data_IF_782701116716
#
_entry.id   IF_782701116716
#
_cell.length_a   1.000
_cell.length_b   1.000
_cell.length_c   1.000
_cell.angle_alpha   90.00
_cell.angle_beta   90.00
_cell.angle_gamma   90.00
#
_symmetry.space_group_name_H-M   'P 1'
#
loop_
_entity.id
_entity.type
_entity.pdbx_description
1 polymer ?
#
# COMPACT_ATOMS: atom_id res chain seq x y z
N UNK A 1 10.99 -10.37 5.36
CA UNK A 1 11.94 -10.01 4.35
C UNK A 1 11.20 -9.50 3.24
N UNK A 2 11.15 -8.38 2.21
CA UNK A 2 10.45 -8.37 1.23
C UNK A 2 11.09 -9.49 0.43
N UNK A 3 10.00 -9.69 -0.47
CA UNK A 3 10.26 -10.88 -1.38
C UNK A 3 9.13 -10.87 -2.54
N UNK A 4 9.37 -9.95 -3.75
CA UNK A 4 8.90 -9.74 -4.79
C UNK A 4 7.06 -10.29 -4.86
N UNK A 5 6.31 -9.98 -3.48
CA UNK A 5 4.60 -10.93 -3.51
C UNK A 5 4.04 -10.27 -4.30
N UNK A 6 4.34 -8.69 -4.65
CA UNK A 6 3.45 -8.66 -5.96
C UNK A 6 4.38 -7.19 -6.10
N UNK A 7 3.76 -6.22 -6.89
CA UNK A 7 4.12 -5.64 -8.13
C UNK A 7 5.52 -3.93 -7.64
N UNK A 8 4.75 -4.06 -5.81
CA UNK A 8 5.03 -3.17 -5.33
C UNK A 8 5.97 -3.46 -4.02
N UNK A 9 6.19 -5.08 -3.49
CA UNK A 9 7.00 -5.83 -2.96
C UNK A 9 8.70 -5.70 -3.16
N UNK A 10 9.29 -4.66 -3.22
CA UNK A 10 10.48 -4.58 -3.78
C UNK A 10 11.67 -4.49 -2.17
N UNK A 11 12.72 -4.78 -2.78
CA UNK A 11 13.57 -4.98 -1.18
C UNK A 11 14.57 -3.67 -1.10
N UNK A 12 14.51 -3.01 -2.47
CA UNK A 12 14.79 -1.58 -2.37
C UNK A 12 13.74 -0.92 -2.65
N UNK A 13 13.85 0.46 -1.30
CA UNK A 13 11.93 1.32 -1.08
C UNK A 13 12.64 2.96 -2.38
N UNK A 14 13.58 2.40 -3.02
CA UNK A 14 13.74 3.69 -4.17
C UNK A 14 13.18 2.98 -5.74
N UNK A 15 12.29 1.40 -5.48
CA UNK A 15 11.49 0.48 -6.49
C UNK A 15 10.49 1.07 -6.28
N UNK A 16 10.09 1.17 -4.72
CA UNK A 16 8.81 1.33 -4.39
C UNK A 16 7.78 2.55 -4.49
N UNK A 17 6.83 2.34 -5.35
CA UNK A 17 5.50 3.65 -5.10
C UNK A 17 4.97 3.81 -3.57
N UNK A 18 4.98 4.99 -3.13
CA UNK A 18 4.49 5.47 -2.23
C UNK A 18 2.68 5.39 -2.11
N UNK A 19 2.25 5.56 -2.64
CA UNK A 19 0.75 5.19 -2.81
C UNK A 19 0.73 3.53 -3.43
N UNK A 20 -0.27 2.81 -3.11
CA UNK A 20 -0.64 1.26 -3.31
C UNK A 20 -0.85 1.38 -4.67
N UNK A 21 -0.30 0.57 -5.20
CA UNK A 21 -0.65 -0.37 -6.82
C UNK A 21 -1.98 -0.96 -6.41
N UNK A 22 -2.59 -1.50 -8.00
CA UNK A 22 -3.53 -2.29 -8.15
C UNK A 22 -3.04 -4.16 -7.79
N UNK A 23 -1.71 -4.11 -7.50
CA UNK A 23 -1.41 -5.50 -7.12
C UNK A 23 -1.99 -5.68 -5.59
N UNK A 24 -1.19 -4.62 -4.60
CA UNK A 24 -1.27 -4.57 -3.39
C UNK A 24 -2.75 -4.54 -3.13
N UNK A 25 -3.53 -3.48 -3.79
CA UNK A 25 -4.81 -3.61 -2.90
C UNK A 25 -5.40 -4.53 -3.31
N UNK A 26 -5.82 -5.47 -4.06
CA UNK A 26 -6.22 -7.17 -4.78
C UNK A 26 -5.28 -7.85 -4.02
N UNK A 27 -4.39 -7.82 -3.04
CA UNK A 27 -3.51 -9.16 -2.28
C UNK A 27 -4.09 -9.39 -1.35
N UNK A 28 -4.29 -10.68 -0.77
CA UNK A 28 -4.33 -11.11 0.67
C UNK A 28 -2.70 -11.34 1.27
N UNK A 29 -1.62 -10.95 0.61
CA UNK A 29 -0.57 -10.76 1.04
C UNK A 29 -0.60 -9.83 2.75
N UNK A 30 0.00 -10.18 3.42
CA UNK A 30 0.07 -8.96 4.93
C UNK A 30 1.29 -8.66 4.10
N UNK A 31 1.40 -6.78 4.06
CA UNK A 31 2.88 -5.86 3.85
C UNK A 31 3.87 -6.25 5.01
N UNK A 32 5.32 -6.67 4.50
CA UNK A 32 6.17 -6.60 5.24
C UNK A 32 6.76 -5.17 5.72
N UNK A 33 6.29 -5.19 7.58
CA UNK A 33 6.48 -4.27 8.40
C UNK A 33 8.33 -4.42 8.93
N UNK A 34 9.21 -3.02 9.03
CA UNK A 34 10.39 -3.46 9.94
C UNK A 34 9.97 -3.45 11.18
N UNK A 35 10.96 -3.58 12.16
CA UNK A 35 10.73 -3.36 13.56
C UNK A 35 11.31 -2.20 13.40
N UNK A 36 10.47 -1.65 14.16
CA UNK A 36 11.37 0.14 15.29
C UNK A 36 12.60 -0.12 16.23
N UNK A 37 12.89 -1.48 16.70
CA UNK A 37 13.58 -1.93 17.66
C UNK A 37 15.38 -1.88 16.88
N UNK A 38 16.21 -1.24 17.33
CA UNK A 38 17.49 -1.39 16.09
C UNK A 38 18.24 -2.53 16.84
N UNK A 39 18.23 -3.30 17.64
CA UNK A 39 18.58 -4.67 18.34
C UNK A 39 18.27 -5.78 17.21
N UNK A 40 16.90 -5.65 16.47
CA UNK A 40 16.10 -6.81 15.57
C UNK A 40 16.60 -7.08 14.51
N UNK A 41 16.95 -8.30 13.95
CA UNK A 41 17.62 -8.56 12.54
C UNK A 41 17.18 -7.56 11.56
N UNK A 42 17.76 -7.28 10.58
CA UNK A 42 17.23 -6.36 9.58
C UNK A 42 18.15 -7.02 8.25
N UNK A 43 17.70 -7.07 7.23
CA UNK A 43 18.14 -7.27 5.76
C UNK A 43 19.17 -6.26 5.38
N UNK A 44 19.19 -4.82 5.47
CA UNK A 44 20.20 -3.73 6.24
C UNK A 44 20.95 -4.02 6.70
N UNK A 45 22.25 -4.35 6.59
CA UNK A 45 23.39 -3.96 7.50
C UNK A 45 23.68 -2.32 7.87
N UNK A 46 23.55 -1.64 6.87
CA UNK A 46 23.76 -0.30 6.90
C UNK A 46 22.69 0.16 8.09
N UNK A 47 23.19 1.42 8.87
CA UNK A 47 22.33 1.17 9.60
C UNK A 47 21.29 2.79 9.33
N UNK A 48 21.98 3.91 8.62
CA UNK A 48 21.03 4.47 7.64
C UNK A 48 20.36 4.09 6.44
N UNK A 49 20.70 3.49 5.59
CA UNK A 49 19.91 2.90 4.82
C UNK A 49 18.56 2.40 5.81
N UNK A 50 19.18 1.30 6.50
CA UNK A 50 18.04 0.38 7.42
C UNK A 50 16.50 1.71 7.99
N UNK A 51 17.40 2.82 8.59
CA UNK A 51 16.82 3.43 9.02
C UNK A 51 15.48 4.45 8.01
N UNK A 52 16.29 4.61 6.88
CA UNK A 52 15.32 5.34 5.50
C UNK A 52 14.23 4.61 5.34
N UNK A 53 14.70 2.66 5.06
CA UNK A 53 13.77 1.50 4.83
C UNK A 53 12.86 1.69 5.56
N UNK A 54 12.75 1.46 7.21
CA UNK A 54 11.82 1.15 8.10
C UNK A 54 11.02 2.29 8.19
N UNK A 55 11.35 4.21 8.23
CA UNK A 55 10.74 5.08 8.60
C UNK A 55 9.65 5.29 6.72
N UNK A 56 10.32 4.79 5.63
CA UNK A 56 9.36 4.98 4.44
C UNK A 56 8.72 3.90 4.58
N UNK A 57 8.51 2.65 5.09
CA UNK A 57 7.64 1.14 5.38
C UNK A 57 6.37 1.91 6.20
N UNK A 58 7.00 2.42 7.20
CA UNK A 58 5.88 2.75 8.04
C UNK A 58 5.23 4.10 8.06
N UNK A 59 5.39 4.96 7.04
CA UNK A 59 5.48 6.11 6.91
C UNK A 59 3.72 5.81 5.75
N UNK A 60 4.75 4.58 4.74
CA UNK A 60 3.70 4.44 3.94
C UNK A 60 2.53 3.33 4.48
N UNK A 61 2.30 2.64 5.63
CA UNK A 61 1.24 1.98 6.51
C UNK A 61 0.87 3.21 6.97
N UNK A 62 1.24 4.18 7.58
CA UNK A 62 0.16 5.12 8.45
C UNK A 62 -0.97 5.78 7.08
N UNK A 63 0.00 5.98 6.69
CA UNK A 63 -0.77 6.26 5.26
C UNK A 63 -1.54 6.05 4.58
N UNK A 64 -1.54 4.84 4.19
CA UNK A 64 -2.41 3.54 3.38
C UNK A 64 -2.60 2.25 4.10
N UNK A 65 -2.24 1.92 5.05
CA UNK A 65 -2.75 0.64 5.73
C UNK A 65 -3.83 0.71 6.08
N UNK A 66 -4.54 1.50 7.02
CA UNK A 66 -5.80 1.70 7.11
C UNK A 66 -7.47 2.15 6.03
N UNK A 67 -6.18 2.65 4.92
CA UNK A 67 -7.14 2.48 3.99
C UNK A 67 -8.02 0.87 3.37
N UNK A 68 -9.29 0.74 4.45
CA UNK A 68 -9.86 -0.46 4.03
C UNK A 68 -10.26 -0.79 2.75
N UNK A 69 -9.60 -1.01 1.59
CA UNK A 69 -10.16 -1.89 0.58
C UNK A 69 -11.21 -2.50 0.11
N UNK A 70 -11.59 -3.22 1.35
CA UNK A 70 -12.96 -4.18 1.37
C UNK A 70 -13.98 -3.63 0.63
N UNK A 71 -14.18 -2.41 0.45
CA UNK A 71 -15.45 -2.32 -0.34
C UNK A 71 -15.04 -2.23 -1.90
N UNK A 72 -13.90 -2.13 -2.45
CA UNK A 72 -13.24 -2.40 -3.85
C UNK A 72 -13.06 -4.10 -3.94
N UNK A 73 -12.97 -4.81 -2.74
CA UNK A 73 -12.82 -6.71 -3.19
C UNK A 73 -14.38 -6.72 -2.91
N UNK A 74 -14.93 -6.59 -2.34
CA UNK A 74 -16.56 -6.86 -2.38
C UNK A 74 -17.15 -6.30 -3.10
N UNK A 75 -17.05 -5.66 -4.39
CA UNK A 75 -17.07 -5.16 -5.80
C UNK A 75 -16.99 -6.23 -6.83
N UNK A 76 -17.28 -7.51 -6.56
CA UNK A 76 -16.90 -8.73 -7.50
C UNK A 76 -18.34 -8.59 -8.87
N UNK A 77 -17.99 -7.45 -9.51
CA UNK A 77 -18.45 -7.29 -10.95
C UNK A 77 -17.44 -7.37 -11.58
N UNK A 78 -17.84 -8.67 -12.12
CA UNK A 78 -16.26 -8.82 -13.61
C UNK A 78 -16.45 -7.96 -14.52
N UNK A 79 -17.35 -7.17 -14.98
CA UNK A 79 -17.31 -5.44 -15.51
C UNK A 79 -17.09 -4.58 -15.16
N UNK A 80 -16.94 -4.10 -13.72
CA UNK A 80 -17.15 -3.63 -13.21
C UNK A 80 -15.88 -2.17 -13.17
N UNK A 81 -15.29 -1.51 -13.95
CA UNK A 81 -13.73 -0.68 -13.86
C UNK A 81 -14.04 0.44 -13.01
N UNK A 82 -13.26 0.87 -11.94
CA UNK A 82 -12.84 1.84 -11.61
C UNK A 82 -12.09 2.88 -12.47
N UNK A 83 -12.86 3.50 -12.77
CA UNK A 83 -11.52 4.90 -13.28
C UNK A 83 -10.69 5.50 -13.01
N UNK A 84 -11.41 5.58 -11.38
CA UNK A 84 -10.11 6.52 -10.88
C UNK A 84 -10.63 6.37 -9.59
N UNK A 85 -9.72 6.84 -8.53
CA UNK A 85 -10.65 7.20 -6.91
C UNK A 85 -9.54 8.13 -7.01
N UNK A 86 -10.32 9.58 -6.55
CA UNK A 86 -9.83 10.58 -6.10
C UNK A 86 -10.09 11.00 -5.01
N UNK A 87 -9.37 11.57 -4.24
CA UNK A 87 -8.99 11.92 -3.04
C UNK A 87 -9.24 13.33 -2.82
N UNK A 88 -10.45 14.03 -2.74
CA UNK A 88 -10.69 15.41 -2.67
C UNK A 88 -10.54 15.86 -1.21
N UNK A 89 -9.78 16.69 -0.86
CA UNK A 89 -9.70 17.62 0.56
C UNK A 89 -9.40 16.48 1.84
N UNK A 90 -8.19 16.97 2.40
CA UNK A 90 -8.06 16.92 3.99
C UNK A 90 -8.85 18.13 4.49
N UNK A 91 -9.97 17.72 5.53
CA UNK A 91 -10.38 16.63 6.37
C UNK A 91 -11.73 16.04 6.77
N UNK A 92 -11.48 14.97 6.65
CA UNK A 92 -13.07 13.83 7.03
C UNK A 92 -13.13 13.22 6.40
N UNK A 93 -12.26 12.66 4.81
CA UNK A 93 -12.69 11.51 3.67
C UNK A 93 -13.93 11.40 3.48
N UNK A 94 -14.92 12.46 3.14
CA UNK A 94 -16.25 11.81 2.01
C UNK A 94 -15.41 10.64 1.15
N UNK A 95 -15.87 9.72 0.71
CA UNK A 95 -15.82 9.32 -0.56
C UNK A 95 -17.08 8.88 -1.14
N UNK A 96 -17.39 9.69 -2.33
CA UNK A 96 -18.20 9.14 -3.69
C UNK A 96 -17.43 8.44 -4.29
N UNK A 97 -18.37 7.41 -4.57
CA UNK A 97 -17.47 5.93 -5.36
C UNK A 97 -19.08 6.24 -6.59
N UNK A 98 -18.79 6.85 -7.91
CA UNK A 98 -19.87 6.45 -8.84
C UNK A 98 -19.11 5.80 -9.76
N UNK A 99 -19.96 4.53 -9.71
CA UNK A 99 -19.84 3.42 -10.43
C UNK A 99 -20.53 3.77 -11.60
N UNK A 100 -20.18 3.90 -12.81
CA UNK A 100 -20.91 3.97 -13.99
C UNK A 100 -20.89 3.02 -14.84
N UNK A 101 -22.54 2.46 -14.75
CA UNK A 101 -23.03 1.42 -15.52
C UNK A 101 -22.28 1.52 -17.02
N UNK A 102 -21.53 0.29 -17.69
CA UNK A 102 -21.57 -0.14 -19.20
C UNK A 102 -22.68 -0.43 -19.62
N UNK A 103 -23.43 0.07 -20.63
CA UNK A 103 -24.61 -0.12 -20.99
C UNK A 103 -24.78 -1.50 -22.16
#
# INVERSE_FOLDING_TARGET
MPSDRHDNDKTDVADMNIFPTRADIFSDVVEFLPSTDPEQPHFLTDKSQRHIDTLFRLLRQDTFGELNFGNLRANRYPKAVISFISFSGRRGLERSMKAARSI
#
